data_IF_015871443801
#
_entry.id   IF_015871443801
#
_cell.length_a   1.000
_cell.length_b   1.000
_cell.length_c   1.000
_cell.angle_alpha   90.00
_cell.angle_beta   90.00
_cell.angle_gamma   90.00
#
_symmetry.space_group_name_H-M   'P 1'
#
loop_
_entity.id
_entity.type
_entity.pdbx_description
1 polymer ?
#
# COMPACT_ATOMS: atom_id res chain seq x y z
N UNK A 1 -20.39 -63.40 -52.81
CA UNK A 1 -19.59 -63.06 -51.44
C UNK A 1 -20.33 -62.31 -50.42
N UNK A 2 -20.78 -63.44 -49.73
CA UNK A 2 -21.68 -63.29 -48.83
C UNK A 2 -21.27 -62.69 -47.37
N UNK A 3 -21.60 -61.34 -47.25
CA UNK A 3 -21.19 -60.42 -45.49
C UNK A 3 -22.14 -60.70 -44.68
N UNK A 4 -21.81 -61.27 -43.01
CA UNK A 4 -22.66 -60.66 -41.92
C UNK A 4 -23.74 -61.70 -41.97
N UNK A 5 -22.22 -62.24 -40.70
CA UNK A 5 -22.88 -63.32 -39.49
C UNK A 5 -23.80 -62.40 -38.23
N UNK A 6 -24.83 -63.03 -38.35
CA UNK A 6 -25.77 -62.83 -36.74
C UNK A 6 -26.80 -63.79 -36.54
N UNK A 7 -26.95 -63.69 -34.90
CA UNK A 7 -28.10 -64.45 -34.07
C UNK A 7 -27.69 -65.97 -34.00
N UNK A 8 -28.06 -66.13 -32.93
CA UNK A 8 -28.47 -65.40 -31.65
C UNK A 8 -28.85 -67.05 -30.04
N UNK A 9 -28.75 -66.15 -29.29
CA UNK A 9 -29.46 -67.04 -27.71
C UNK A 9 -28.56 -68.54 -27.26
N UNK A 10 -28.85 -69.02 -25.70
CA UNK A 10 -29.72 -68.76 -24.81
C UNK A 10 -28.71 -68.46 -23.51
N UNK A 11 -29.24 -68.04 -22.40
CA UNK A 11 -29.11 -68.00 -21.01
C UNK A 11 -29.78 -69.40 -21.06
N UNK A 12 -29.43 -70.16 -19.64
CA UNK A 12 -29.51 -69.17 -18.13
C UNK A 12 -28.52 -70.52 -17.25
N UNK A 13 -27.99 -70.08 -15.82
CA UNK A 13 -28.94 -70.38 -14.22
C UNK A 13 -27.69 -69.97 -13.29
N UNK A 14 -28.30 -69.18 -12.67
CA UNK A 14 -27.50 -69.14 -11.49
C UNK A 14 -27.17 -70.03 -10.27
N UNK A 15 -26.22 -70.10 -9.98
CA UNK A 15 -25.96 -70.38 -8.31
C UNK A 15 -25.59 -68.96 -7.32
N UNK A 16 -26.25 -69.48 -5.89
CA UNK A 16 -26.00 -68.05 -5.21
C UNK A 16 -24.54 -67.81 -4.38
N UNK A 17 -24.67 -66.69 -3.96
CA UNK A 17 -23.92 -66.17 -3.34
C UNK A 17 -23.13 -66.85 -1.85
N UNK A 18 -21.93 -66.91 -1.61
CA UNK A 18 -21.53 -66.87 -0.47
C UNK A 18 -20.84 -66.65 0.39
N UNK A 19 -20.89 -65.83 1.08
CA UNK A 19 -19.96 -64.35 1.78
C UNK A 19 -18.93 -64.84 2.68
N UNK A 20 -17.60 -64.83 2.44
CA UNK A 20 -16.76 -65.17 3.58
C UNK A 20 -15.89 -63.72 3.15
N UNK A 21 -15.93 -63.16 4.55
CA UNK A 21 -14.99 -61.70 4.62
C UNK A 21 -14.06 -61.89 4.90
N UNK A 22 -12.59 -61.43 4.64
CA UNK A 22 -11.84 -61.25 4.82
C UNK A 22 -11.44 -59.95 6.42
N UNK A 23 -11.14 -60.58 7.40
CA UNK A 23 -10.50 -59.58 8.94
C UNK A 23 -9.26 -59.36 8.73
N UNK A 24 -8.37 -58.58 8.76
CA UNK A 24 -7.82 -57.89 9.14
C UNK A 24 -7.00 -56.49 8.61
N UNK A 25 -6.93 -55.00 9.37
CA UNK A 25 -6.54 -54.26 9.12
C UNK A 25 -5.18 -53.85 8.91
N UNK A 26 -4.58 -53.44 8.19
CA UNK A 26 -3.07 -52.59 7.70
C UNK A 26 -3.52 -51.07 7.89
N UNK A 27 -3.33 -51.41 9.13
CA UNK A 27 -2.30 -49.50 9.77
C UNK A 27 -2.12 -48.69 8.93
N UNK A 28 -2.67 -47.28 9.43
CA UNK A 28 -2.90 -46.31 8.76
C UNK A 28 -1.86 -45.49 8.18
N UNK A 29 -2.01 -46.00 6.66
CA UNK A 29 -0.94 -45.44 5.70
C UNK A 29 -1.41 -43.54 6.14
N UNK A 30 -0.24 -43.17 7.55
CA UNK A 30 -0.10 -42.05 7.66
C UNK A 30 0.47 -40.95 6.27
N UNK A 31 -0.45 -40.44 5.62
CA UNK A 31 0.15 -39.58 4.68
C UNK A 31 0.88 -38.58 5.61
N UNK A 32 2.26 -38.71 5.82
CA UNK A 32 3.26 -37.83 6.02
C UNK A 32 3.30 -36.41 5.27
N UNK A 33 2.68 -35.89 5.69
CA UNK A 33 2.66 -34.48 5.05
C UNK A 33 4.04 -34.31 5.79
N UNK A 34 4.93 -34.23 4.68
CA UNK A 34 6.55 -34.05 4.72
C UNK A 34 6.11 -32.37 5.21
N UNK A 35 6.59 -31.63 5.97
CA UNK A 35 6.64 -30.40 5.90
C UNK A 35 7.43 -30.09 5.22
N UNK A 36 6.47 -29.23 3.96
CA UNK A 36 7.23 -28.72 3.22
C UNK A 36 8.16 -27.50 3.33
N UNK A 37 9.20 -28.09 3.47
CA UNK A 37 10.40 -27.30 3.79
C UNK A 37 10.50 -26.33 2.63
N UNK A 38 9.83 -24.92 3.28
CA UNK A 38 9.89 -24.40 2.65
C UNK A 38 11.79 -24.37 2.20
N UNK A 39 11.87 -23.93 1.23
CA UNK A 39 13.36 -23.53 0.74
C UNK A 39 13.30 -22.29 0.81
N UNK A 40 13.93 -22.33 1.59
CA UNK A 40 14.93 -20.96 2.51
C UNK A 40 15.49 -20.24 1.01
N UNK A 41 15.05 -19.04 0.43
CA UNK A 41 15.42 -18.92 -0.77
C UNK A 41 16.55 -17.76 -0.36
N UNK A 42 17.38 -17.56 -1.64
CA UNK A 42 18.67 -16.70 -1.37
C UNK A 42 18.39 -15.08 -1.27
N UNK A 43 16.92 -15.07 -1.29
CA UNK A 43 16.26 -13.69 -1.22
C UNK A 43 15.80 -13.65 0.25
N UNK A 44 15.80 -15.06 1.28
CA UNK A 44 15.01 -14.90 2.72
C UNK A 44 16.22 -14.43 3.42
N UNK A 45 17.17 -15.31 3.45
CA UNK A 45 18.80 -15.57 3.72
C UNK A 45 19.07 -13.57 3.63
N UNK A 46 19.37 -13.05 2.67
CA UNK A 46 19.85 -11.64 2.02
C UNK A 46 18.90 -10.86 3.42
N UNK A 47 17.73 -10.88 3.15
CA UNK A 47 16.51 -9.98 3.94
C UNK A 47 16.93 -10.04 5.40
N UNK A 48 17.08 -11.43 5.86
CA UNK A 48 17.04 -11.69 7.00
C UNK A 48 18.90 -11.09 7.70
N UNK A 49 20.00 -10.95 6.68
CA UNK A 49 21.23 -10.50 6.84
C UNK A 49 21.17 -8.90 7.35
N UNK A 50 20.14 -8.11 5.78
CA UNK A 50 20.22 -7.07 5.60
C UNK A 50 19.35 -6.55 6.89
N UNK A 51 17.98 -7.29 7.86
CA UNK A 51 17.54 -6.90 9.02
C UNK A 51 18.47 -7.12 10.13
N UNK A 52 19.51 -7.74 9.99
CA UNK A 52 20.95 -8.03 11.52
C UNK A 52 21.06 -7.29 11.29
N UNK A 53 21.73 -6.58 10.16
CA UNK A 53 22.80 -5.16 9.95
C UNK A 53 21.93 -4.02 10.06
N UNK A 54 20.77 -3.80 9.83
CA UNK A 54 20.11 -2.58 10.42
C UNK A 54 19.69 -2.76 11.71
N UNK A 55 19.82 -3.76 12.48
CA UNK A 55 19.39 -3.85 13.81
C UNK A 55 21.13 -3.40 14.43
N UNK A 56 21.88 -3.81 14.29
CA UNK A 56 23.08 -3.55 14.69
C UNK A 56 23.38 -1.94 14.81
N UNK A 57 23.40 -1.52 13.28
CA UNK A 57 24.07 -0.08 12.85
C UNK A 57 22.84 0.86 12.14
N UNK A 58 21.89 0.43 12.04
CA UNK A 58 21.05 1.28 11.80
C UNK A 58 20.55 2.31 12.68
N UNK A 59 20.35 2.53 13.72
CA UNK A 59 20.21 3.39 14.44
C UNK A 59 21.96 5.04 14.39
N UNK A 60 22.70 3.91 14.27
CA UNK A 60 24.24 4.98 14.13
C UNK A 60 24.22 5.36 12.83
N UNK A 61 23.88 4.69 11.62
CA UNK A 61 23.57 5.69 10.53
C UNK A 61 22.44 5.98 10.04
N UNK A 62 21.30 6.19 10.84
CA UNK A 62 20.47 7.28 10.79
C UNK A 62 20.98 8.86 11.50
N UNK A 63 21.50 8.68 12.64
CA UNK A 63 22.05 9.49 13.42
C UNK A 63 23.10 9.93 12.61
N UNK A 64 23.61 10.01 11.57
CA UNK A 64 24.98 10.21 11.02
C UNK A 64 24.50 10.58 9.68
N UNK A 65 23.33 10.09 8.81
CA UNK A 65 22.86 11.07 7.84
C UNK A 65 21.98 12.27 8.50
N UNK A 66 21.39 11.92 9.63
CA UNK A 66 20.38 13.22 9.88
C UNK A 66 21.48 13.94 10.31
N UNK A 67 22.70 14.21 10.66
CA UNK A 67 23.82 14.95 10.92
C UNK A 67 24.52 15.64 9.57
N UNK A 68 24.66 14.92 8.65
CA UNK A 68 25.53 14.98 7.43
C UNK A 68 24.55 15.45 6.58
N UNK A 69 23.35 14.54 6.20
CA UNK A 69 22.79 14.73 4.88
C UNK A 69 21.14 14.59 5.27
N UNK A 70 20.81 15.74 6.04
CA UNK A 70 19.48 15.99 6.50
C UNK A 70 18.53 15.70 5.69
N UNK A 71 18.52 16.68 4.67
CA UNK A 71 17.39 16.71 3.19
C UNK A 71 17.42 14.94 2.76
N UNK A 72 18.28 14.01 2.61
CA UNK A 72 18.10 12.85 1.82
C UNK A 72 17.53 12.04 3.13
N UNK A 73 17.95 12.75 4.42
CA UNK A 73 17.04 11.71 5.73
C UNK A 73 15.71 11.95 5.46
N UNK A 74 15.24 13.09 5.53
CA UNK A 74 13.87 13.84 5.22
C UNK A 74 12.88 13.41 4.00
N UNK A 75 13.89 13.08 3.00
CA UNK A 75 13.30 12.31 1.55
C UNK A 75 12.78 10.90 2.20
N UNK A 76 14.05 10.17 2.36
CA UNK A 76 13.87 8.59 3.17
C UNK A 76 12.60 8.33 3.66
N UNK A 77 12.83 9.12 4.58
CA UNK A 77 11.47 9.17 5.72
C UNK A 77 10.21 9.71 5.00
N UNK A 78 9.72 10.80 4.26
CA UNK A 78 9.09 10.88 2.92
C UNK A 78 8.09 9.49 2.47
N UNK A 79 9.38 8.89 1.80
CA UNK A 79 8.73 7.29 0.84
C UNK A 79 8.33 6.34 2.28
N UNK A 80 8.43 6.43 3.27
CA UNK A 80 8.19 5.24 4.31
C UNK A 80 6.77 5.26 4.58
N UNK A 81 6.54 7.12 4.38
CA UNK A 81 5.23 7.23 4.70
C UNK A 81 3.72 6.57 3.59
N UNK A 82 3.12 6.62 3.46
CA UNK A 82 1.56 6.30 2.87
C UNK A 82 1.72 7.45 1.87
N UNK A 83 1.44 6.91 0.77
CA UNK A 83 1.37 7.94 -0.46
C UNK A 83 -0.14 9.19 -0.22
N UNK A 84 -1.16 8.46 0.44
CA UNK A 84 -2.08 9.50 0.96
C UNK A 84 -1.35 10.22 1.79
N UNK A 85 -0.53 10.51 3.00
CA UNK A 85 0.17 10.80 3.28
C UNK A 85 1.14 12.44 2.86
N UNK A 86 1.86 12.36 1.61
CA UNK A 86 2.51 13.08 0.77
C UNK A 86 1.68 13.68 0.22
N UNK A 87 -0.02 13.23 -0.38
CA UNK A 87 -0.86 14.13 -1.25
C UNK A 87 -1.66 14.71 0.06
N UNK A 88 -1.40 14.83 0.96
CA UNK A 88 -1.89 16.10 1.81
C UNK A 88 -1.08 16.83 2.47
N UNK A 89 0.26 17.06 2.33
CA UNK A 89 1.14 17.95 2.36
C UNK A 89 1.60 18.80 1.22
N UNK A 90 1.48 17.75 0.06
CA UNK A 90 1.44 18.39 -1.10
C UNK A 90 0.78 19.09 -1.29
N UNK A 91 -0.53 18.75 -1.28
CA UNK A 91 -2.24 19.48 -1.49
C UNK A 91 -1.75 20.91 -0.86
N UNK A 92 -1.39 21.14 0.06
CA UNK A 92 -1.22 22.45 1.30
C UNK A 92 -0.18 23.21 0.52
N UNK A 93 0.95 22.53 -0.13
CA UNK A 93 1.69 23.71 -0.23
C UNK A 93 1.60 24.14 -2.26
N UNK A 94 1.59 23.16 -2.26
CA UNK A 94 1.08 22.75 -4.28
C UNK A 94 -0.02 23.36 -4.64
N UNK A 95 -1.21 23.89 -3.60
CA UNK A 95 -2.41 24.61 -3.73
C UNK A 95 -2.01 26.13 -4.03
N UNK A 96 -1.11 26.52 -3.17
CA UNK A 96 -0.86 27.97 -2.52
C UNK A 96 0.25 28.63 -3.97
N UNK A 97 1.14 27.33 -4.23
CA UNK A 97 2.49 27.49 -5.45
C UNK A 97 2.29 27.38 -6.74
N UNK A 98 0.81 26.82 -6.85
CA UNK A 98 -0.12 26.77 -8.37
C UNK A 98 -1.00 27.44 -8.83
N UNK A 99 -1.47 28.32 -7.69
CA UNK A 99 -3.21 29.63 -7.81
C UNK A 99 -2.17 30.84 -8.77
N UNK A 100 -2.98 31.19 -10.22
CA UNK A 100 -2.83 31.94 -11.29
C UNK A 100 -3.22 33.37 -10.32
N UNK A 101 -2.06 34.42 -10.35
CA UNK A 101 -2.70 35.87 -9.75
C UNK A 101 -4.11 36.12 -9.90
N UNK A 102 -5.11 35.09 -10.82
CA UNK A 102 -6.82 35.85 -10.82
C UNK A 102 -7.37 35.03 -9.26
N UNK A 103 -6.93 33.80 -9.20
CA UNK A 103 -7.20 32.87 -8.61
C UNK A 103 -7.32 33.36 -7.15
N UNK A 104 -5.61 33.97 -7.14
CA UNK A 104 -5.11 34.51 -5.78
C UNK A 104 -5.69 35.89 -5.20
N UNK A 105 -6.26 36.94 -6.40
CA UNK A 105 -7.10 37.51 -6.16
C UNK A 105 -8.57 37.54 -5.72
N UNK A 106 -9.09 36.36 -6.48
CA UNK A 106 -10.72 35.66 -5.77
C UNK A 106 -10.55 35.18 -4.50
N UNK A 107 -9.48 34.99 -4.26
CA UNK A 107 -9.49 34.14 -2.82
C UNK A 107 -9.36 35.41 -2.07
N UNK A 108 -8.77 36.51 -2.17
CA UNK A 108 -8.29 37.60 -1.31
C UNK A 108 -9.79 38.49 -0.97
N UNK A 109 -10.21 38.33 -2.12
CA UNK A 109 -11.86 38.85 -2.36
C UNK A 109 -12.99 37.95 -1.12
N UNK A 110 -12.93 37.25 -1.74
CA UNK A 110 -13.53 36.17 -0.51
C UNK A 110 -13.25 36.34 1.12
N UNK A 111 -12.24 35.77 1.34
CA UNK A 111 -11.64 36.46 2.87
C UNK A 111 -11.91 37.61 3.24
N UNK A 112 -11.75 38.47 2.19
CA UNK A 112 -12.41 40.18 2.62
C UNK A 112 -13.51 40.19 3.04
N UNK A 113 -14.73 39.27 2.02
CA UNK A 113 -16.22 39.29 2.35
C UNK A 113 -16.41 38.94 3.83
N UNK A 114 -15.57 37.15 4.29
CA UNK A 114 -15.64 36.72 5.39
C UNK A 114 -15.24 37.66 6.52
N UNK A 115 -14.33 38.06 6.56
CA UNK A 115 -13.75 38.97 8.03
C UNK A 115 -14.26 39.94 8.00
N UNK A 116 -15.27 40.94 6.98
CA UNK A 116 -15.78 42.51 7.05
C UNK A 116 -16.28 42.32 8.29
N UNK A 117 -17.43 41.54 8.51
CA UNK A 117 -18.13 41.61 10.03
C UNK A 117 -17.30 41.76 10.93
N UNK A 118 -16.17 41.22 11.18
CA UNK A 118 -15.43 41.17 12.31
C UNK A 118 -14.48 42.42 11.90
N UNK A 119 -13.97 42.84 11.17
CA UNK A 119 -13.81 44.34 11.11
C UNK A 119 -14.28 45.79 11.19
N UNK A 120 -15.43 45.26 10.71
CA UNK A 120 -16.49 47.17 10.83
C UNK A 120 -16.61 46.94 12.38
N UNK A 121 -16.68 46.36 13.10
CA UNK A 121 -16.76 46.11 14.75
C UNK A 121 -15.15 46.64 15.46
N UNK A 122 -14.49 47.14 14.88
CA UNK A 122 -12.92 47.69 15.17
C UNK A 122 -12.76 48.88 14.22
N UNK A 123 -13.58 49.15 13.68
CA UNK A 123 -13.55 50.63 12.68
C UNK A 123 -12.75 52.14 13.43
N UNK A 124 -12.80 51.83 14.81
CA UNK A 124 -12.18 52.83 15.71
C UNK A 124 -10.65 52.91 15.75
N UNK A 125 -9.84 51.70 14.89
CA UNK A 125 -8.48 51.98 15.02
C UNK A 125 -7.37 52.86 13.68
N UNK A 126 -6.98 53.91 14.34
CA UNK A 126 -6.50 54.40 12.61
C UNK A 126 -5.13 54.16 12.59
N UNK A 127 -5.83 53.26 11.28
CA UNK A 127 -3.80 52.22 10.82
C UNK A 127 -4.29 52.95 9.12
N UNK A 128 -4.78 53.83 8.25
CA UNK A 128 -4.94 54.26 7.32
C UNK A 128 -3.47 54.54 6.53
N UNK A 129 -2.47 53.68 6.67
CA UNK A 129 -1.11 53.70 6.12
C UNK A 129 -1.41 54.65 4.69
N UNK A 130 -1.58 55.55 4.17
CA UNK A 130 -1.34 56.24 2.89
C UNK A 130 0.11 56.22 2.61
N UNK A 131 -0.07 54.87 1.57
CA UNK A 131 0.80 54.73 0.94
C UNK A 131 1.45 55.69 -0.27
N UNK A 132 2.41 56.89 -0.27
CA UNK A 132 2.41 58.05 -0.62
C UNK A 132 3.86 57.25 -1.96
N UNK A 133 3.74 56.37 -2.96
CA UNK A 133 4.78 56.32 -3.65
C UNK A 133 5.06 57.95 -4.58
N UNK A 134 6.46 58.46 -3.72
CA UNK A 134 6.72 59.16 -4.50
C UNK A 134 7.72 58.44 -5.81
N UNK A 135 7.00 58.91 -7.30
CA UNK A 135 7.72 58.65 -8.65
C UNK A 135 9.72 59.50 -8.07
N UNK A 136 10.31 58.74 -7.89
CA UNK A 136 12.04 60.20 -8.85
C UNK A 136 12.39 59.14 -9.69
N UNK A 137 12.67 60.60 -10.50
CA UNK A 137 13.43 60.72 -11.69
C UNK A 137 14.33 59.57 -12.01
#
# INVERSE_FOLDING_TARGET
MVDENKAVRRKPVGAKRARRKPAVPHVGAAISTRPKRSKKTLGDDFAAALRADFRAHGAGVIAAVRAEKPDQYLKVVLTLLPKDFSERVDADRTSLEQLSDEEIRSRIRGLETSLRPFLEGNADLPGAARGTGTETS
#
